data_IF_788471671340
#
_entry.id   IF_788471671340
#
_cell.length_a   1.000
_cell.length_b   1.000
_cell.length_c   1.000
_cell.angle_alpha   90.00
_cell.angle_beta   90.00
_cell.angle_gamma   90.00
#
_symmetry.space_group_name_H-M   'P 1'
#
loop_
_entity.id
_entity.type
_entity.pdbx_description
1 polymer ?
#
# COMPACT_ATOMS: atom_id res chain seq x y z
N UNK A 1 5.56 -24.19 18.22
CA UNK A 1 6.33 -24.65 19.63
C UNK A 1 5.89 -26.16 19.86
N UNK A 2 7.32 -26.89 20.70
CA UNK A 2 6.57 -28.44 21.32
C UNK A 2 5.80 -28.18 22.67
N UNK A 3 5.57 -27.51 23.33
CA UNK A 3 4.95 -26.75 24.59
C UNK A 3 3.14 -26.75 23.75
N UNK A 4 3.14 -26.53 22.61
CA UNK A 4 1.79 -25.34 22.00
C UNK A 4 1.74 -24.28 21.86
N UNK A 5 2.66 -23.25 22.09
CA UNK A 5 2.57 -22.38 21.78
C UNK A 5 2.81 -22.03 20.22
N UNK A 6 1.84 -21.13 19.35
CA UNK A 6 1.62 -20.98 18.13
C UNK A 6 2.44 -19.53 17.85
N UNK A 7 3.34 -19.14 16.51
CA UNK A 7 3.40 -18.49 16.39
C UNK A 7 3.16 -17.84 14.70
N UNK A 8 3.17 -17.25 14.01
CA UNK A 8 3.00 -16.61 12.15
C UNK A 8 4.48 -16.71 12.13
N UNK A 9 4.23 -17.36 10.76
CA UNK A 9 6.35 -17.55 10.01
C UNK A 9 7.04 -16.08 10.80
N UNK A 10 5.99 -14.97 10.17
CA UNK A 10 6.70 -13.55 10.29
C UNK A 10 7.18 -13.37 11.80
N UNK A 11 6.14 -13.56 12.96
CA UNK A 11 6.29 -13.53 14.17
C UNK A 11 7.65 -14.22 14.66
N UNK A 12 8.01 -15.63 14.14
CA UNK A 12 8.97 -16.48 14.44
C UNK A 12 10.06 -15.93 14.02
N UNK A 13 10.70 -15.06 12.79
CA UNK A 13 11.48 -14.37 12.54
C UNK A 13 11.86 -13.48 13.30
N UNK A 14 11.16 -12.97 14.16
CA UNK A 14 11.26 -11.74 14.82
C UNK A 14 11.94 -12.11 16.10
N UNK A 15 11.48 -12.99 16.42
CA UNK A 15 11.95 -13.93 17.74
C UNK A 15 13.45 -14.87 17.66
N UNK A 16 13.74 -14.52 16.83
CA UNK A 16 14.56 -15.58 16.66
C UNK A 16 14.88 -17.14 16.71
N UNK A 17 14.03 -17.49 16.07
CA UNK A 17 13.54 -19.00 16.36
C UNK A 17 13.51 -19.38 17.99
N UNK A 18 12.82 -18.21 18.44
CA UNK A 18 12.60 -18.55 19.90
C UNK A 18 11.35 -18.71 20.40
N UNK A 19 10.68 -19.69 21.08
CA UNK A 19 9.37 -19.16 21.73
C UNK A 19 9.40 -18.07 22.99
N UNK A 20 8.68 -16.48 22.88
CA UNK A 20 8.22 -16.17 23.78
C UNK A 20 7.96 -15.83 25.25
N UNK A 21 7.55 -17.04 25.22
CA UNK A 21 7.13 -17.41 26.36
C UNK A 21 7.92 -18.85 27.46
N UNK A 22 7.75 -19.57 26.56
CA UNK A 22 8.62 -20.88 26.90
C UNK A 22 9.90 -21.02 27.03
N UNK A 23 10.85 -20.18 26.14
CA UNK A 23 11.94 -20.02 25.36
C UNK A 23 12.34 -20.70 24.85
N UNK A 24 11.86 -21.96 24.65
CA UNK A 24 12.20 -23.41 23.74
C UNK A 24 12.27 -22.91 22.30
N UNK A 25 13.42 -23.92 21.41
CA UNK A 25 13.57 -23.63 20.03
C UNK A 25 11.85 -23.82 19.61
N UNK A 26 11.85 -22.49 18.78
CA UNK A 26 10.75 -23.08 17.49
C UNK A 26 10.73 -24.09 16.69
N UNK A 27 10.30 -25.23 16.14
CA UNK A 27 11.16 -26.19 15.18
C UNK A 27 10.08 -25.78 14.31
N UNK A 28 9.61 -26.02 13.05
CA UNK A 28 9.02 -26.50 11.69
C UNK A 28 7.39 -26.93 11.67
N UNK A 29 7.00 -26.77 12.86
CA UNK A 29 5.56 -27.47 13.28
C UNK A 29 4.64 -26.66 13.23
N UNK A 30 3.94 -26.95 11.85
CA UNK A 30 2.57 -25.83 11.19
C UNK A 30 0.92 -26.43 12.35
N UNK A 31 0.58 -25.47 12.45
CA UNK A 31 -0.99 -25.64 13.47
C UNK A 31 -2.11 -25.50 12.63
N UNK A 32 -2.11 -27.00 11.62
CA UNK A 32 -3.05 -26.61 10.96
C UNK A 32 -4.47 -26.02 11.10
N UNK A 33 -5.07 -26.34 13.01
CA UNK A 33 -6.21 -26.61 13.59
C UNK A 33 -5.71 -24.62 13.35
N UNK A 34 -5.42 -23.68 13.90
CA UNK A 34 -5.68 -22.32 13.12
C UNK A 34 -5.77 -22.02 12.02
N UNK A 35 -4.80 -22.44 11.18
CA UNK A 35 -4.95 -22.43 9.79
C UNK A 35 -6.39 -22.29 9.40
N UNK A 36 -7.18 -23.72 9.49
CA UNK A 36 -8.95 -24.39 9.29
C UNK A 36 -9.29 -22.74 9.94
N UNK A 37 -8.91 -22.04 10.98
CA UNK A 37 -10.22 -21.58 12.00
C UNK A 37 -10.14 -20.08 11.21
N UNK A 38 -8.69 -20.03 10.52
CA UNK A 38 -8.19 -18.64 10.19
C UNK A 38 -9.09 -18.25 8.63
N UNK A 39 -9.09 -19.65 8.21
CA UNK A 39 -10.20 -19.51 6.81
C UNK A 39 -11.47 -19.43 6.74
N UNK A 40 -12.02 -19.80 8.24
CA UNK A 40 -13.45 -19.60 8.43
C UNK A 40 -13.74 -18.24 8.88
N UNK A 41 -12.61 -17.18 9.20
CA UNK A 41 -12.60 -15.72 10.12
C UNK A 41 -12.44 -15.12 8.90
N UNK A 42 -14.51 -13.90 8.76
CA UNK A 42 -14.58 -13.45 8.15
C UNK A 42 -14.12 -11.91 8.88
N UNK A 43 -13.42 -10.80 8.02
CA UNK A 43 -12.74 -9.79 8.71
C UNK A 43 -13.06 -8.72 8.39
N UNK A 44 -13.65 -7.65 8.68
CA UNK A 44 -13.40 -6.62 7.92
C UNK A 44 -12.51 -5.80 7.08
N UNK A 45 -12.17 -5.23 6.20
CA UNK A 45 -10.93 -4.74 4.66
C UNK A 45 -10.63 -3.48 6.10
N UNK A 46 -8.94 -3.39 6.52
CA UNK A 46 -8.11 -2.57 7.15
C UNK A 46 -8.69 -1.31 6.87
N UNK A 47 -9.36 -0.98 5.72
CA UNK A 47 -9.53 0.79 5.21
C UNK A 47 -11.28 0.66 5.68
N UNK A 48 -12.16 -0.06 5.97
CA UNK A 48 -13.32 0.17 6.86
C UNK A 48 -13.23 1.77 7.70
N UNK A 49 -12.67 1.90 8.08
CA UNK A 49 -12.56 3.38 8.76
C UNK A 49 -12.55 4.49 7.77
N UNK A 50 -11.77 4.37 6.21
CA UNK A 50 -11.93 5.11 5.39
C UNK A 50 -12.92 4.65 4.33
N UNK A 51 -13.92 4.02 5.19
CA UNK A 51 -15.05 4.21 4.64
C UNK A 51 -15.52 2.80 3.64
N UNK A 52 -14.77 1.74 3.61
CA UNK A 52 -14.84 0.69 2.95
C UNK A 52 -15.65 -0.48 3.77
N UNK A 53 -16.75 -0.93 2.94
CA UNK A 53 -17.48 -1.60 3.90
C UNK A 53 -17.70 -2.85 3.67
N UNK A 54 -16.71 -3.63 3.02
CA UNK A 54 -16.25 -4.92 3.12
C UNK A 54 -15.88 -5.92 3.63
N UNK A 55 -16.16 -6.88 3.41
CA UNK A 55 -15.75 -8.30 4.69
C UNK A 55 -15.49 -9.68 4.25
N UNK A 56 -14.26 -9.82 4.30
CA UNK A 56 -13.78 -10.86 3.77
C UNK A 56 -13.09 -12.30 4.61
N UNK A 57 -12.79 -13.11 3.66
CA UNK A 57 -12.30 -14.50 4.46
C UNK A 57 -10.87 -14.23 4.85
N UNK A 58 -10.13 -14.62 5.49
CA UNK A 58 -9.07 -13.56 5.89
C UNK A 58 -7.61 -13.63 4.34
N UNK A 59 -7.92 -14.93 3.71
CA UNK A 59 -6.45 -14.89 2.60
C UNK A 59 -7.15 -14.18 1.25
N UNK A 60 -8.48 -14.10 1.35
CA UNK A 60 -9.19 -12.80 0.61
C UNK A 60 -8.87 -11.33 0.50
N UNK A 61 -9.48 -11.40 2.07
CA UNK A 61 -8.86 -9.82 2.39
C UNK A 61 -7.56 -8.94 2.28
N UNK A 62 -7.09 -9.99 2.56
CA UNK A 62 -5.12 -9.61 2.24
C UNK A 62 -4.70 -8.88 0.50
N UNK A 63 -5.91 -10.02 -0.41
CA UNK A 63 -5.77 -9.45 -2.54
C UNK A 63 -6.68 -8.44 -2.03
N UNK A 64 -7.88 -8.21 -1.60
CA UNK A 64 -8.68 -6.95 -1.26
C UNK A 64 -7.95 -5.85 -1.03
N UNK A 65 -7.28 -5.67 0.04
CA UNK A 65 -6.59 -4.56 0.45
C UNK A 65 -5.21 -4.02 -0.47
N UNK A 66 -4.81 -4.73 -0.99
CA UNK A 66 -3.55 -4.46 -2.19
C UNK A 66 -4.18 -3.55 -3.41
N UNK A 67 -5.54 -3.54 -3.48
CA UNK A 67 -6.38 -2.90 -4.82
C UNK A 67 -7.64 -2.33 -3.94
N UNK A 68 -7.84 -1.93 -3.13
CA UNK A 68 -8.69 -1.35 -1.81
C UNK A 68 -8.76 0.49 -2.94
N UNK A 69 -10.11 0.53 -3.25
CA UNK A 69 -10.55 1.86 -3.27
C UNK A 69 -10.22 3.15 -2.46
N UNK A 70 -10.35 2.06 -1.44
CA UNK A 70 -10.58 3.27 0.21
C UNK A 70 -8.84 3.43 0.67
N UNK A 71 -7.81 2.91 -0.12
CA UNK A 71 -6.70 3.04 0.33
C UNK A 71 -6.27 4.08 0.50
N UNK A 72 -5.55 4.83 1.34
CA UNK A 72 -4.78 6.37 1.14
C UNK A 72 -3.38 5.78 0.11
N UNK A 73 -3.35 6.81 -0.51
CA UNK A 73 -1.97 6.80 -1.21
C UNK A 73 -1.20 8.15 -0.67
N UNK A 74 0.42 7.56 -1.17
CA UNK A 74 1.14 8.24 -0.61
C UNK A 74 1.18 9.88 -1.83
N UNK A 75 1.58 10.76 -1.27
CA UNK A 75 2.22 11.91 -2.34
C UNK A 75 2.70 11.58 -3.58
N UNK A 76 2.03 12.21 -5.15
CA UNK A 76 2.72 11.68 -6.42
C UNK A 76 3.66 12.54 -6.47
N UNK A 77 4.27 14.03 -6.17
CA UNK A 77 4.74 14.84 -6.08
C UNK A 77 6.12 14.49 -6.99
N UNK A 78 6.36 14.61 -8.15
CA UNK A 78 7.74 14.08 -8.36
C UNK A 78 9.28 15.44 -7.86
N UNK A 79 8.91 16.11 -7.50
CA UNK A 79 9.64 17.40 -7.58
C UNK A 79 10.38 17.83 -6.07
N UNK A 80 10.08 16.82 -5.29
CA UNK A 80 10.82 16.54 -3.78
C UNK A 80 10.03 15.21 -2.70
N UNK A 81 10.66 14.53 -1.83
CA UNK A 81 10.55 13.58 -1.36
C UNK A 81 8.88 14.61 -0.48
N UNK A 82 8.02 13.97 -0.62
CA UNK A 82 6.77 14.43 0.42
C UNK A 82 5.88 13.40 0.99
N UNK A 83 6.24 13.20 2.06
CA UNK A 83 5.70 12.03 3.29
C UNK A 83 4.39 12.35 3.27
N UNK A 84 3.44 12.78 2.62
CA UNK A 84 1.86 12.87 2.78
C UNK A 84 1.52 11.93 2.32
N UNK A 85 0.26 11.24 2.75
CA UNK A 85 -0.31 10.19 2.79
C UNK A 85 -1.74 10.83 3.45
N UNK A 86 -2.60 10.21 1.98
CA UNK A 86 -4.33 10.40 1.97
C UNK A 86 -4.79 10.16 0.77
N UNK A 87 -6.74 10.27 0.82
CA UNK A 87 -7.40 9.84 0.13
C UNK A 87 -7.17 10.38 -1.08
N UNK A 88 -7.82 10.91 -2.23
CA UNK A 88 -7.90 11.49 -3.34
C UNK A 88 -8.41 13.01 -3.20
N UNK A 89 -9.27 13.13 -2.57
CA UNK A 89 -9.43 14.32 -2.48
C UNK A 89 -8.58 15.17 -1.66
N UNK A 90 -7.94 14.67 -0.30
CA UNK A 90 -6.59 15.59 0.14
C UNK A 90 -5.78 15.41 -0.34
N UNK A 91 -5.06 14.52 -1.21
CA UNK A 91 -4.18 14.75 -1.83
C UNK A 91 -4.35 15.82 -3.25
N UNK A 92 -5.34 16.04 -3.85
CA UNK A 92 -5.55 17.13 -5.04
C UNK A 92 -5.66 18.25 -4.13
N UNK A 93 -6.00 18.71 -3.05
CA UNK A 93 -5.83 19.79 -2.09
C UNK A 93 -4.71 19.71 -1.92
N UNK A 94 -3.32 19.26 -1.55
CA UNK A 94 -2.85 18.76 -0.74
C UNK A 94 -1.46 19.69 -2.39
N UNK A 95 -1.90 18.60 -3.10
CA UNK A 95 -0.88 19.29 -4.62
C UNK A 95 -0.90 20.63 -5.44
N UNK A 96 -2.06 21.26 -5.09
CA UNK A 96 -2.47 22.49 -5.51
C UNK A 96 -1.80 23.48 -4.40
N UNK A 97 -2.26 23.09 -3.02
CA UNK A 97 -1.81 24.21 -1.83
C UNK A 97 -0.73 24.48 -1.45
N UNK A 98 -0.22 22.79 -1.49
CA UNK A 98 1.60 23.22 -1.05
C UNK A 98 2.41 23.17 -1.71
N UNK A 99 2.17 21.86 -3.11
CA UNK A 99 3.47 22.02 -3.99
C UNK A 99 2.67 23.02 -5.41
N UNK A 100 1.77 24.02 -5.30
CA UNK A 100 1.69 24.65 -5.96
C UNK A 100 1.20 24.45 -7.44
N UNK A 101 1.08 22.95 -7.76
CA UNK A 101 0.61 22.16 -9.10
C UNK A 101 -0.72 22.64 -9.95
N UNK A 102 -0.14 23.29 -10.75
CA UNK A 102 -1.69 24.08 -12.06
C UNK A 102 -2.63 22.32 -12.13
N UNK A 103 -3.48 22.77 -11.47
CA UNK A 103 -4.65 22.08 -11.68
C UNK A 103 -5.54 22.36 -13.42
N UNK A 104 -5.87 21.48 -13.90
CA UNK A 104 -6.06 21.59 -14.94
C UNK A 104 -7.42 20.54 -15.37
N UNK A 105 -8.73 21.54 -15.53
CA UNK A 105 -10.59 20.74 -15.96
C UNK A 105 -10.19 20.09 -17.40
N UNK A 106 -9.83 19.06 -17.75
CA UNK A 106 -9.83 18.76 -19.51
C UNK A 106 -9.82 17.55 -19.84
N UNK A 107 -9.58 16.95 -20.79
CA UNK A 107 -9.50 15.41 -20.86
C UNK A 107 -8.32 16.06 -21.97
N UNK A 108 -8.04 17.27 -22.70
CA UNK A 108 -6.52 17.25 -23.01
C UNK A 108 -5.58 17.72 -22.14
N UNK A 109 -4.92 17.28 -22.19
CA UNK A 109 -3.31 17.75 -21.93
C UNK A 109 -1.88 18.06 -22.46
N UNK A 110 -2.28 19.66 -22.43
CA UNK A 110 -0.77 19.79 -23.40
C UNK A 110 0.12 20.37 -22.74
N UNK A 111 1.48 18.93 -22.49
CA UNK A 111 2.64 19.32 -21.76
C UNK A 111 3.62 19.85 -22.74
N UNK A 112 3.50 20.99 -22.90
CA UNK A 112 4.68 21.88 -23.15
C UNK A 112 5.86 21.81 -22.27
N UNK A 113 6.74 21.05 -22.73
CA UNK A 113 7.93 21.21 -22.09
C UNK A 113 8.41 22.37 -22.02
N UNK A 114 8.56 23.12 -21.29
CA UNK A 114 9.25 24.57 -21.87
C UNK A 114 10.81 23.99 -21.19
N UNK A 115 11.66 23.58 -22.12
CA UNK A 115 13.14 23.59 -22.07
C UNK A 115 13.54 25.19 -21.44
N UNK A 116 14.57 25.28 -20.90
CA UNK A 116 14.90 26.19 -20.44
C UNK A 116 16.09 27.26 -21.73
N UNK A 117 16.63 26.45 -22.22
CA UNK A 117 17.46 26.57 -23.38
C UNK A 117 16.76 25.94 -24.97
N UNK A 118 16.76 26.91 -25.64
CA UNK A 118 16.22 27.15 -26.88
C UNK A 118 16.92 25.75 -27.77
N UNK A 119 18.25 25.38 -27.44
CA UNK A 119 19.28 24.81 -28.48
C UNK A 119 19.32 23.59 -27.97
N UNK A 120 18.53 23.18 -26.97
CA UNK A 120 18.50 21.65 -26.77
C UNK A 120 17.35 20.51 -27.48
N UNK A 121 16.49 21.17 -28.14
CA UNK A 121 16.02 20.38 -28.66
C UNK A 121 16.30 19.59 -29.96
N UNK A 122 17.08 19.04 -30.18
CA UNK A 122 17.42 18.35 -31.33
C UNK A 122 17.18 17.03 -32.05
N UNK A 123 16.37 16.33 -30.47
CA UNK A 123 15.47 15.05 -31.08
C UNK A 123 14.26 14.94 -30.06
N UNK A 124 13.05 15.75 -30.27
CA UNK A 124 11.91 15.42 -29.60
C UNK A 124 11.23 14.50 -30.83
N UNK A 125 11.69 13.09 -31.08
CA UNK A 125 10.78 12.32 -31.42
C UNK A 125 9.48 11.88 -31.09
N UNK A 126 8.34 12.92 -31.26
CA UNK A 126 7.20 12.59 -30.52
C UNK A 126 6.56 11.32 -31.54
N UNK A 127 6.18 10.15 -30.32
CA UNK A 127 5.11 9.35 -31.39
C UNK A 127 4.60 9.05 -30.11
N UNK A 128 3.27 9.28 -29.97
CA UNK A 128 1.87 8.48 -29.34
C UNK A 128 1.18 8.84 -30.01
N UNK A 129 0.40 7.57 -30.68
CA UNK A 129 -1.14 7.28 -31.57
C UNK A 129 -1.71 7.25 -30.29
#
# INVERSE_FOLDING_TARGET
>A
CHNGHTLCSTCKARVHNRCPTCRQELGDIRCLALEKVAESLELPCKYYTHGCPEIFPYYSKLKHEAQCNFRPYNCPYAGSECSVVGDIPFLVAHLRDDHKVDMHTGCTFNHRYVKSNPREVENATWMLT
#
